data_IF_857827575104
#
_entry.id   IF_857827575104
#
_cell.length_a   1.000
_cell.length_b   1.000
_cell.length_c   1.000
_cell.angle_alpha   90.00
_cell.angle_beta   90.00
_cell.angle_gamma   90.00
#
_symmetry.space_group_name_H-M   'P 1'
#
loop_
_entity.id
_entity.type
_entity.pdbx_description
1 polymer ?
#
# COMPACT_ATOMS: atom_id res chain seq x y z
N UNK A 1 82.26 -32.72 -16.92
CA UNK A 1 80.95 -32.44 -16.55
C UNK A 1 79.89 -33.03 -17.63
N UNK A 2 79.76 -33.80 -17.10
CA UNK A 2 78.45 -34.67 -17.86
C UNK A 2 77.46 -33.99 -18.66
N UNK A 3 77.38 -32.92 -18.42
CA UNK A 3 76.10 -32.13 -18.82
C UNK A 3 74.73 -32.33 -18.69
N UNK A 4 74.83 -33.12 -17.51
CA UNK A 4 72.95 -34.17 -16.80
C UNK A 4 72.28 -32.42 -16.10
N UNK A 5 70.97 -32.26 -16.76
CA UNK A 5 70.19 -31.68 -16.00
C UNK A 5 69.11 -32.26 -15.96
N UNK A 6 68.43 -31.83 -14.55
CA UNK A 6 66.94 -32.28 -13.72
C UNK A 6 66.13 -31.23 -13.40
N UNK A 7 64.97 -31.30 -14.31
CA UNK A 7 63.83 -30.49 -14.11
C UNK A 7 62.47 -30.89 -12.94
N UNK A 8 62.36 -30.24 -12.32
CA UNK A 8 61.03 -30.57 -11.45
C UNK A 8 60.04 -29.46 -11.26
N UNK A 9 58.92 -29.75 -11.64
CA UNK A 9 57.48 -28.97 -11.12
C UNK A 9 57.25 -28.65 -10.00
N UNK A 10 57.22 -27.67 -9.47
CA UNK A 10 56.13 -27.06 -8.20
C UNK A 10 54.83 -26.44 -8.25
N UNK A 11 53.52 -26.73 -7.75
CA UNK A 11 52.74 -26.32 -7.84
C UNK A 11 52.52 -25.06 -6.79
N UNK A 12 52.58 -24.24 -6.90
CA UNK A 12 51.91 -23.20 -5.35
C UNK A 12 50.39 -23.22 -5.84
N UNK A 13 49.64 -23.50 -4.79
CA UNK A 13 48.23 -22.94 -4.61
C UNK A 13 48.27 -21.61 -4.19
N UNK A 14 47.45 -20.54 -4.97
CA UNK A 14 46.87 -19.42 -4.31
C UNK A 14 45.47 -19.58 -3.83
N UNK A 15 45.68 -19.05 -2.24
CA UNK A 15 44.41 -18.93 -1.48
C UNK A 15 43.51 -17.28 -1.42
N UNK A 16 42.13 -16.94 -2.33
CA UNK A 16 41.59 -16.11 -1.95
C UNK A 16 41.68 -15.50 -0.84
N UNK A 17 41.66 -14.12 -0.81
CA UNK A 17 41.27 -13.61 0.74
C UNK A 17 40.31 -12.17 0.02
N UNK A 18 39.20 -12.66 1.41
CA UNK A 18 37.97 -11.49 0.93
C UNK A 18 38.73 -9.90 1.24
N UNK A 19 38.39 -8.95 0.57
CA UNK A 19 39.22 -7.77 0.39
C UNK A 19 37.80 -6.83 0.72
N UNK A 20 36.73 -6.81 0.43
CA UNK A 20 35.64 -6.41 -0.26
C UNK A 20 34.37 -6.92 0.14
N UNK A 21 33.85 -5.84 1.62
CA UNK A 21 32.16 -6.60 2.19
C UNK A 21 30.97 -5.66 1.27
N UNK A 22 29.93 -6.60 0.79
CA UNK A 22 28.70 -6.57 -0.10
C UNK A 22 28.39 -4.77 0.80
N UNK A 23 28.34 -3.82 -0.34
CA UNK A 23 27.51 -3.09 -0.43
C UNK A 23 26.24 -2.66 0.30
N UNK A 24 26.06 -1.19 0.68
CA UNK A 24 24.30 -1.71 1.44
C UNK A 24 23.77 -1.16 0.31
N UNK A 25 22.32 -2.21 0.06
CA UNK A 25 21.36 -1.99 -0.73
C UNK A 25 20.62 -0.60 -1.44
N UNK A 26 20.51 -0.19 -2.72
CA UNK A 26 20.05 1.23 -2.79
C UNK A 26 19.11 0.65 -3.84
N UNK A 27 17.59 1.61 -3.98
CA UNK A 27 17.10 1.29 -4.88
C UNK A 27 17.90 2.05 -6.72
N UNK A 28 17.97 0.79 -7.74
CA UNK A 28 18.26 0.60 -8.75
C UNK A 28 16.84 1.04 -10.04
N UNK A 29 15.67 0.86 -9.89
CA UNK A 29 14.32 1.11 -10.08
C UNK A 29 14.26 2.38 -10.14
N UNK A 30 13.62 3.09 -11.11
CA UNK A 30 13.27 4.43 -11.27
C UNK A 30 11.93 4.57 -10.99
N UNK A 31 10.66 3.87 -10.99
CA UNK A 31 9.16 4.26 -10.82
C UNK A 31 9.26 4.48 -9.89
N UNK A 32 7.67 4.73 -9.14
CA UNK A 32 7.66 5.28 -7.63
C UNK A 32 7.32 3.88 -6.90
N UNK A 33 7.92 4.23 -5.37
CA UNK A 33 7.60 3.01 -4.48
C UNK A 33 6.30 3.04 -4.07
N UNK A 34 5.58 3.08 -4.61
CA UNK A 34 3.74 3.31 -4.17
C UNK A 34 3.14 1.74 -5.17
N UNK A 35 2.24 1.36 -4.57
CA UNK A 35 0.81 0.06 -4.75
C UNK A 35 -0.06 0.89 -4.21
N UNK A 36 -1.36 0.44 -5.81
CA UNK A 36 -2.86 0.21 -4.80
C UNK A 36 -2.89 -0.67 -3.98
N UNK A 37 -3.97 -0.61 -2.85
CA UNK A 37 -4.15 -1.53 -2.31
C UNK A 37 -4.98 -2.81 -3.13
N UNK A 38 -5.87 -2.26 -3.93
CA UNK A 38 -6.63 -3.14 -4.93
C UNK A 38 -5.20 -4.10 -5.87
N UNK A 39 -3.65 -3.61 -5.83
CA UNK A 39 -2.81 -4.78 -6.68
C UNK A 39 -3.15 -5.98 -6.33
N UNK A 40 -2.54 -7.09 -7.60
CA UNK A 40 -2.60 -8.02 -7.86
C UNK A 40 -1.50 -8.58 -7.19
N UNK A 41 -1.35 -10.21 -6.93
CA UNK A 41 -0.38 -11.29 -6.59
C UNK A 41 0.49 -10.47 -7.81
N UNK A 42 1.96 -10.38 -7.36
CA UNK A 42 3.31 -10.43 -8.26
C UNK A 42 3.20 -9.27 -9.38
N UNK A 43 2.11 -7.96 -8.61
CA UNK A 43 2.73 -6.90 -9.02
C UNK A 43 4.03 -6.07 -8.71
N UNK A 44 4.47 -5.74 -9.51
CA UNK A 44 6.21 -4.82 -9.14
C UNK A 44 5.38 -3.48 -8.25
N UNK A 45 6.53 -3.21 -7.17
CA UNK A 45 6.34 -2.10 -6.24
C UNK A 45 7.12 -0.83 -6.60
N UNK A 46 7.66 -0.92 -7.94
CA UNK A 46 8.48 -0.03 -8.45
C UNK A 46 10.00 0.20 -7.44
N UNK A 47 10.31 -1.14 -6.49
CA UNK A 47 11.53 -1.34 -5.94
C UNK A 47 12.39 -2.43 -6.39
N UNK A 48 13.42 -2.02 -6.87
CA UNK A 48 14.82 -3.23 -7.44
C UNK A 48 15.68 -2.98 -6.42
N UNK A 49 16.21 -3.82 -5.65
CA UNK A 49 17.32 -3.73 -4.36
C UNK A 49 18.56 -3.94 -5.44
N UNK A 50 19.53 -3.42 -5.27
CA UNK A 50 20.52 -3.60 -5.53
C UNK A 50 21.66 -3.18 -5.04
N UNK A 51 22.99 -4.29 -4.75
CA UNK A 51 24.28 -4.06 -4.12
C UNK A 51 25.57 -4.67 -4.94
N UNK A 52 26.08 -3.91 -4.52
CA UNK A 52 27.44 -4.93 -5.14
C UNK A 52 28.63 -5.28 -3.86
N UNK A 53 29.47 -6.06 -4.64
CA UNK A 53 30.95 -6.37 -3.92
C UNK A 53 31.48 -6.42 -4.83
N UNK A 54 32.52 -5.47 -4.65
CA UNK A 54 33.77 -5.57 -5.41
C UNK A 54 35.16 -6.44 -5.72
N UNK A 55 34.79 -7.56 -4.43
CA UNK A 55 35.96 -8.74 -4.65
C UNK A 55 36.17 -9.31 -5.89
N UNK A 56 36.88 -9.86 -6.24
CA UNK A 56 37.16 -10.44 -7.47
C UNK A 56 36.85 -11.97 -7.98
N UNK A 57 36.08 -12.57 -6.69
CA UNK A 57 36.19 -13.69 -7.29
C UNK A 57 35.09 -14.30 -6.26
N UNK A 58 34.82 -13.65 -5.07
CA UNK A 58 33.49 -14.12 -4.55
C UNK A 58 32.21 -13.11 -4.55
N UNK A 59 32.15 -12.48 -5.66
CA UNK A 59 30.94 -11.49 -5.86
C UNK A 59 29.80 -11.10 -5.80
N UNK A 60 29.23 -12.47 -5.94
CA UNK A 60 27.69 -12.88 -6.50
C UNK A 60 27.02 -12.22 -4.80
N UNK A 61 26.05 -11.85 -5.67
CA UNK A 61 25.21 -10.67 -4.31
C UNK A 61 23.79 -11.50 -4.74
N UNK A 62 23.31 -12.00 -3.30
CA UNK A 62 21.61 -12.46 -3.21
C UNK A 62 20.74 -11.60 -2.40
N UNK A 63 19.45 -11.72 -2.42
CA UNK A 63 18.72 -10.88 -1.60
C UNK A 63 17.63 -11.85 -1.18
N UNK A 64 16.99 -11.28 -0.17
CA UNK A 64 15.80 -11.86 0.85
C UNK A 64 15.54 -10.42 1.57
N UNK A 65 13.84 -10.39 2.02
CA UNK A 65 13.43 -9.62 3.03
C UNK A 65 13.95 -10.42 4.52
N UNK A 66 14.49 -9.83 5.14
CA UNK A 66 14.52 -9.73 6.32
C UNK A 66 13.33 -9.53 7.20
N UNK A 67 12.61 -8.41 7.04
CA UNK A 67 11.83 -8.28 7.96
C UNK A 67 10.49 -6.59 6.93
N UNK A 68 9.29 -6.81 7.25
CA UNK A 68 8.27 -5.97 6.69
C UNK A 68 7.24 -5.75 7.50
N UNK A 69 6.30 -4.66 7.44
CA UNK A 69 5.85 -4.40 8.65
C UNK A 69 4.22 -4.46 8.11
N UNK A 70 3.93 -4.57 7.01
CA UNK A 70 2.44 -5.58 6.07
C UNK A 70 3.15 -6.77 6.48
N UNK A 71 2.91 -7.50 7.05
CA UNK A 71 3.46 -9.07 7.08
C UNK A 71 2.75 -9.83 6.36
N UNK A 72 3.69 -10.49 5.59
CA UNK A 72 3.42 -11.64 4.48
C UNK A 72 3.35 -10.57 3.25
N UNK A 73 3.08 -9.42 3.10
CA UNK A 73 2.78 -9.05 1.87
C UNK A 73 3.81 -8.61 0.79
N UNK A 74 4.68 -8.91 0.93
CA UNK A 74 5.80 -8.71 -0.37
C UNK A 74 6.42 -9.75 -0.20
N UNK A 75 7.16 -10.19 -1.27
CA UNK A 75 8.18 -11.26 -1.81
C UNK A 75 9.88 -10.62 -2.55
N UNK A 76 10.44 -10.63 -2.39
CA UNK A 76 11.85 -10.38 -3.52
C UNK A 76 12.28 -11.52 -4.36
N UNK A 77 12.51 -11.25 -5.43
CA UNK A 77 13.28 -12.28 -6.72
C UNK A 77 14.89 -12.12 -5.60
N UNK A 78 15.41 -13.48 -5.17
CA UNK A 78 16.33 -13.42 -4.72
C UNK A 78 17.72 -12.84 -5.64
N UNK A 79 17.72 -13.17 -7.17
CA UNK A 79 18.75 -12.99 -7.95
C UNK A 79 18.69 -11.71 -8.17
N UNK A 80 17.01 -11.23 -8.82
CA UNK A 80 17.50 -9.55 -9.34
C UNK A 80 16.98 -8.29 -8.39
N UNK A 81 16.96 -9.11 -7.16
CA UNK A 81 16.72 -7.60 -6.61
C UNK A 81 14.70 -6.81 -6.29
N UNK A 82 14.44 -7.50 -7.25
CA UNK A 82 12.75 -7.03 -7.51
C UNK A 82 11.93 -7.59 -6.73
N UNK A 83 10.98 -6.57 -6.12
CA UNK A 83 10.01 -6.22 -5.31
C UNK A 83 8.50 -6.59 -5.70
N UNK A 84 7.98 -7.21 -5.42
CA UNK A 84 6.31 -7.84 -6.27
C UNK A 84 5.60 -7.77 -4.65
N UNK A 85 4.02 -8.09 -4.92
CA UNK A 85 3.29 -8.03 -4.11
C UNK A 85 3.52 -10.06 -4.36
N UNK A 86 2.88 -10.44 -2.55
CA UNK A 86 3.18 -11.92 -2.49
C UNK A 86 1.53 -11.95 -1.54
N UNK A 87 1.21 -11.35 -1.05
CA UNK A 87 -0.23 -11.64 -0.78
C UNK A 87 -1.04 -10.51 -0.63
N UNK A 88 -1.84 -9.76 -1.82
CA UNK A 88 -2.79 -8.93 -1.75
C UNK A 88 -3.51 -8.61 -0.78
N UNK A 89 -3.99 -9.58 0.38
CA UNK A 89 -4.73 -9.36 1.24
C UNK A 89 -4.22 -8.86 2.43
N UNK A 90 -2.52 -8.64 2.39
CA UNK A 90 -1.93 -7.60 3.70
C UNK A 90 -1.66 -6.60 3.21
N UNK A 91 -2.30 -6.08 2.24
CA UNK A 91 -2.31 -4.46 1.93
C UNK A 91 -3.79 -4.15 1.70
N UNK A 92 -3.38 -3.31 2.92
CA UNK A 92 -4.94 -2.22 3.23
C UNK A 92 -4.54 -0.93 3.72
N UNK A 93 -4.99 0.03 3.41
CA UNK A 93 -4.72 1.74 3.14
C UNK A 93 -5.36 1.92 4.74
N UNK A 94 -6.21 1.78 4.84
CA UNK A 94 -7.20 1.99 6.42
C UNK A 94 -6.03 1.36 7.50
N UNK A 95 -5.75 0.06 6.97
CA UNK A 95 -4.84 -0.05 7.72
C UNK A 95 -3.27 0.41 8.28
N UNK A 96 -2.73 0.42 6.80
CA UNK A 96 -1.26 1.53 6.86
C UNK A 96 -1.06 1.68 5.49
N UNK A 97 -1.21 3.10 5.43
CA UNK A 97 -1.26 3.67 4.25
C UNK A 97 0.58 3.90 4.11
N UNK A 98 1.75 3.28 4.85
CA UNK A 98 2.80 2.85 4.15
C UNK A 98 3.17 1.83 4.52
N UNK A 99 3.55 0.98 4.10
CA UNK A 99 4.40 -0.74 4.04
C UNK A 99 5.98 -0.37 4.32
N UNK A 100 6.97 -0.82 4.74
CA UNK A 100 8.43 -0.93 5.16
C UNK A 100 8.81 -2.28 4.99
N UNK A 101 10.15 -2.39 3.76
CA UNK A 101 10.23 -3.48 3.49
C UNK A 101 12.04 -3.84 3.93
N UNK A 102 12.27 -4.45 4.88
CA UNK A 102 13.83 -4.36 4.99
C UNK A 102 14.29 -5.62 4.12
N UNK A 103 14.99 -5.08 3.05
CA UNK A 103 16.25 -6.09 2.13
C UNK A 103 17.46 -6.42 2.89
N UNK A 104 17.72 -7.60 2.66
CA UNK A 104 19.58 -8.25 3.12
C UNK A 104 19.66 -8.62 2.18
N UNK A 105 20.84 -7.69 1.74
CA UNK A 105 21.82 -8.43 0.59
C UNK A 105 23.12 -9.27 1.05
N UNK A 106 23.35 -10.56 0.64
CA UNK A 106 24.10 -11.27 1.02
C UNK A 106 25.07 -11.68 0.05
N UNK A 107 26.63 -11.08 0.07
CA UNK A 107 27.66 -11.83 -0.96
C UNK A 107 27.70 -13.29 -0.98
N UNK A 108 28.78 -13.76 -1.77
CA UNK A 108 29.13 -15.40 -1.86
C UNK A 108 30.15 -15.34 -0.45
N UNK A 109 30.77 -14.30 -0.14
CA UNK A 109 31.57 -13.79 1.19
C UNK A 109 31.19 -14.36 2.39
N UNK A 110 29.96 -14.02 2.46
CA UNK A 110 28.75 -14.38 3.46
C UNK A 110 28.84 -13.05 4.24
N UNK A 111 29.54 -11.87 3.63
CA UNK A 111 29.09 -10.48 4.17
C UNK A 111 27.91 -10.00 3.71
N UNK A 112 27.48 -9.32 4.72
CA UNK A 112 26.03 -8.97 4.48
C UNK A 112 25.96 -7.35 4.97
N UNK A 113 24.89 -6.94 4.16
CA UNK A 113 24.23 -5.69 4.53
C UNK A 113 22.69 -5.45 4.33
N UNK A 114 22.38 -4.41 4.96
CA UNK A 114 20.42 -4.18 4.47
C UNK A 114 20.26 -2.64 4.87
N UNK A 115 18.94 -2.81 4.03
CA UNK A 115 18.24 -1.54 3.93
C UNK A 115 16.74 -1.63 4.01
N UNK A 116 16.34 -0.54 4.81
CA UNK A 116 14.36 -0.55 4.53
C UNK A 116 14.35 0.11 3.40
N UNK A 117 13.14 0.16 2.97
CA UNK A 117 12.75 0.75 1.89
C UNK A 117 11.00 1.02 2.20
N UNK A 118 10.40 2.19 2.26
CA UNK A 118 8.81 2.31 2.49
C UNK A 118 7.87 2.52 0.65
N UNK A 119 7.25 1.41 0.73
CA UNK A 119 5.76 1.56 -0.17
C UNK A 119 4.99 2.51 0.49
N UNK A 120 4.77 3.21 -0.46
CA UNK A 120 3.32 3.98 -0.42
C UNK A 120 2.47 3.08 -1.11
N UNK A 121 0.99 3.05 0.10
CA UNK A 121 -0.18 2.63 -0.12
C UNK A 121 -1.07 3.18 -0.75
N UNK A 122 -1.65 3.31 -2.35
CA UNK A 122 -2.69 4.63 -2.46
C UNK A 122 -3.73 3.79 -2.24
N UNK A 123 -5.11 4.71 -1.97
CA UNK A 123 -6.43 4.66 -1.32
C UNK A 123 -7.29 3.55 -2.50
N UNK A 124 -8.41 3.16 -2.67
CA UNK A 124 -9.09 2.91 -3.48
C UNK A 124 -10.85 3.06 -2.61
N UNK A 125 -12.18 3.04 -3.26
CA UNK A 125 -12.80 3.15 -3.20
C UNK A 125 -13.74 1.68 -2.87
N UNK A 126 -13.64 0.87 -2.21
CA UNK A 126 -14.39 -0.28 -1.83
C UNK A 126 -15.89 -0.46 -1.82
N UNK A 127 -16.48 0.81 -1.05
CA UNK A 127 -17.47 0.41 -0.95
C UNK A 127 -18.35 1.73 -1.47
N UNK A 128 -19.70 1.60 -2.10
CA UNK A 128 -20.27 2.21 -2.20
C UNK A 128 -21.68 3.07 -1.07
N UNK A 129 -21.96 4.13 -1.02
CA UNK A 129 -23.29 4.44 0.16
C UNK A 129 -24.02 3.63 -0.33
N UNK A 130 -24.80 3.51 1.31
CA UNK A 130 -25.96 2.45 1.13
C UNK A 130 -27.13 3.44 1.04
N UNK A 131 -28.14 2.72 0.46
CA UNK A 131 -29.39 3.10 -0.03
C UNK A 131 -30.28 3.72 0.80
N UNK A 132 -30.16 5.26 1.15
CA UNK A 132 -30.87 5.96 2.44
C UNK A 132 -32.29 5.53 2.60
N UNK A 133 -32.24 5.17 3.83
CA UNK A 133 -33.17 5.33 4.71
C UNK A 133 -33.95 6.71 5.80
N UNK A 134 -35.03 5.99 6.06
CA UNK A 134 -35.53 6.87 7.40
C UNK A 134 -35.04 6.69 9.07
N UNK A 135 -34.39 7.12 9.23
CA UNK A 135 -33.55 6.70 10.79
C UNK A 135 -34.56 7.63 12.27
N UNK A 136 -35.85 8.61 11.72
CA UNK A 136 -36.85 8.72 12.53
C UNK A 136 -37.84 8.16 12.87
N UNK A 137 -38.18 7.72 14.09
CA UNK A 137 -39.33 6.69 14.46
C UNK A 137 -40.91 7.11 14.61
N UNK A 138 -40.94 8.70 14.25
CA UNK A 138 -42.14 9.04 14.34
C UNK A 138 -42.87 8.73 12.70
N UNK A 139 -44.36 9.19 13.09
CA UNK A 139 -44.92 9.22 11.91
C UNK A 139 -44.65 10.36 11.09
N UNK A 140 -43.83 10.91 9.43
CA UNK A 140 -43.92 11.06 8.61
C UNK A 140 -45.03 12.53 8.17
N UNK A 141 -45.38 12.87 9.23
CA UNK A 141 -46.55 14.20 8.88
C UNK A 141 -45.85 15.53 9.40
N UNK A 142 -46.80 16.11 8.66
CA UNK A 142 -47.17 17.98 8.78
C UNK A 142 -48.27 18.43 8.64
N UNK A 143 -48.51 19.05 9.67
CA UNK A 143 -49.51 19.94 10.00
C UNK A 143 -49.53 20.73 8.86
N UNK A 144 -51.19 20.91 7.78
CA UNK A 144 -51.02 22.17 7.28
C UNK A 144 -50.82 23.57 8.16
N UNK A 145 -49.90 24.58 6.68
CA UNK A 145 -49.82 25.65 8.06
C UNK A 145 -48.42 25.66 8.93
N UNK A 146 -47.45 24.76 8.74
CA UNK A 146 -46.56 24.88 9.53
C UNK A 146 -45.66 25.68 9.18
N UNK A 147 -44.93 26.03 10.17
CA UNK A 147 -43.70 27.10 9.93
C UNK A 147 -42.59 26.45 8.97
N UNK A 148 -42.16 27.88 8.55
CA UNK A 148 -40.53 27.24 7.73
C UNK A 148 -39.72 26.59 9.31
N UNK A 149 -39.26 25.71 8.65
CA UNK A 149 -37.96 25.07 9.26
C UNK A 149 -38.93 23.84 10.24
N UNK A 150 -40.47 24.10 10.72
CA UNK A 150 -41.04 22.68 11.29
C UNK A 150 -40.55 21.44 10.58
N UNK A 151 -40.20 20.44 11.32
CA UNK A 151 -39.23 19.22 10.69
C UNK A 151 -40.87 18.54 10.41
N UNK A 152 -40.44 17.56 9.61
CA UNK A 152 -41.42 16.44 8.75
C UNK A 152 -40.98 14.87 9.07
N UNK A 153 -40.45 14.68 10.50
CA UNK A 153 -40.52 13.74 10.83
C UNK A 153 -39.60 13.01 9.98
N UNK A 154 -38.84 13.16 9.00
CA UNK A 154 -38.05 12.37 8.26
C UNK A 154 -36.76 12.98 8.60
N UNK A 155 -35.48 11.51 8.79
CA UNK A 155 -34.27 11.93 9.53
C UNK A 155 -33.77 11.25 8.41
N UNK A 156 -33.04 11.68 7.20
CA UNK A 156 -32.37 10.36 5.94
C UNK A 156 -30.76 10.08 6.92
N UNK A 157 -30.46 8.54 6.93
CA UNK A 157 -29.23 8.28 7.10
C UNK A 157 -29.10 6.83 5.61
N UNK A 158 -28.09 7.32 5.10
CA UNK A 158 -26.88 6.33 4.67
C UNK A 158 -25.56 6.27 5.45
N UNK A 159 -25.21 5.17 5.08
CA UNK A 159 -23.66 5.04 5.45
C UNK A 159 -22.98 4.73 4.22
N UNK A 160 -21.11 4.79 4.10
CA UNK A 160 -20.38 5.14 3.52
C UNK A 160 -19.63 3.62 4.39
N UNK A 161 -19.46 2.17 3.80
CA UNK A 161 -18.31 1.56 4.54
C UNK A 161 -16.67 1.66 3.96
N UNK A 162 -16.50 2.63 3.41
CA UNK A 162 -15.11 2.94 3.35
C UNK A 162 -14.67 3.34 4.14
N UNK A 163 -13.13 2.98 4.57
CA UNK A 163 -12.46 3.75 5.92
C UNK A 163 -11.89 5.24 5.99
N UNK A 164 -11.77 5.73 4.72
CA UNK A 164 -11.23 7.28 4.20
C UNK A 164 -11.93 7.86 3.49
N UNK A 165 -13.28 7.72 2.97
CA UNK A 165 -13.79 8.69 1.15
C UNK A 165 -15.55 8.43 1.88
N UNK A 166 -15.60 8.24 3.15
CA UNK A 166 -16.92 7.89 4.11
C UNK A 166 -18.02 9.06 4.34
N UNK A 167 -18.13 9.97 3.74
CA UNK A 167 -18.29 10.98 3.99
C UNK A 167 -19.73 11.32 3.15
N UNK A 168 -21.08 11.13 4.07
CA UNK A 168 -22.20 11.39 3.15
C UNK A 168 -22.79 12.62 3.22
N UNK A 169 -23.30 13.24 2.34
CA UNK A 169 -24.07 14.40 2.06
C UNK A 169 -25.53 14.21 1.35
N UNK A 170 -26.61 14.85 1.70
CA UNK A 170 -28.28 14.72 1.70
C UNK A 170 -28.42 15.77 0.53
N UNK A 171 -29.35 15.63 -0.59
CA UNK A 171 -30.37 16.16 -1.07
C UNK A 171 -31.49 15.58 -1.80
N UNK A 172 -32.33 16.41 -1.92
CA UNK A 172 -33.45 16.44 -2.58
C UNK A 172 -33.61 16.46 -3.41
N UNK A 173 -33.86 15.08 -4.57
CA UNK A 173 -33.34 15.49 -6.00
C UNK A 173 -34.92 15.25 -6.72
N UNK A 174 -36.42 15.09 -5.97
CA UNK A 174 -37.67 15.22 -6.96
C UNK A 174 -38.15 15.24 -5.59
N UNK A 175 -39.29 16.12 -5.25
CA UNK A 175 -40.16 16.00 -4.15
C UNK A 175 -41.95 16.52 -5.29
N UNK A 176 -42.88 15.44 -4.77
CA UNK A 176 -44.31 16.22 -5.22
C UNK A 176 -44.88 17.36 -4.97
N UNK A 177 -44.40 17.81 -4.17
CA UNK A 177 -44.76 19.51 -3.45
C UNK A 177 -43.55 20.20 -3.70
N UNK A 178 -43.17 20.75 -4.71
CA UNK A 178 -42.10 21.62 -5.57
C UNK A 178 -41.55 22.74 -3.88
N UNK A 179 -40.88 22.52 -3.82
CA UNK A 179 -39.92 23.63 -2.97
C UNK A 179 -40.38 23.51 -1.60
N UNK A 180 -41.42 22.39 -0.86
CA UNK A 180 -41.82 22.57 0.12
C UNK A 180 -40.98 22.01 1.21
N UNK A 181 -40.24 21.05 1.04
CA UNK A 181 -39.09 20.57 1.68
C UNK A 181 -38.02 20.97 1.34
N UNK A 182 -37.23 20.92 2.32
CA UNK A 182 -35.55 21.17 2.32
C UNK A 182 -34.99 19.68 3.26
N UNK A 183 -34.00 19.37 2.80
CA UNK A 183 -33.11 18.28 3.89
C UNK A 183 -31.89 19.22 4.14
N UNK A 184 -31.15 18.91 5.41
CA UNK A 184 -29.96 19.55 5.75
C UNK A 184 -28.82 18.55 5.24
N UNK A 185 -28.28 18.82 4.06
CA UNK A 185 -26.93 18.39 3.85
C UNK A 185 -26.00 17.50 4.73
N UNK A 186 -26.07 17.13 5.53
CA UNK A 186 -25.40 17.15 6.93
C UNK A 186 -25.57 15.85 7.82
N UNK A 187 -26.95 16.52 7.95
CA UNK A 187 -27.79 15.74 9.29
C UNK A 187 -28.92 14.57 8.78
N UNK A 188 -29.20 15.34 7.51
CA UNK A 188 -30.16 14.43 6.93
C UNK A 188 -31.46 14.81 7.42
N UNK A 189 -31.84 15.91 7.90
CA UNK A 189 -33.02 16.02 8.53
C UNK A 189 -34.11 16.86 7.72
N UNK A 190 -34.89 16.42 7.15
CA UNK A 190 -35.89 16.92 6.37
C UNK A 190 -36.90 18.10 7.46
N UNK A 191 -37.25 19.17 6.52
CA UNK A 191 -38.29 19.88 6.92
C UNK A 191 -38.45 21.09 6.26
N UNK A 192 -39.66 21.97 6.49
CA UNK A 192 -40.71 22.74 5.70
C UNK A 192 -39.65 23.96 5.17
N UNK A 193 -39.27 24.10 3.93
CA UNK A 193 -38.68 25.43 3.22
C UNK A 193 -39.27 26.35 3.25
N UNK A 194 -40.73 26.28 2.74
CA UNK A 194 -41.36 27.26 1.83
C UNK A 194 -42.61 26.43 2.70
N UNK A 195 -43.80 27.67 3.23
CA UNK A 195 -44.95 27.27 3.44
C UNK A 195 -46.10 28.17 2.85
N UNK A 196 -45.40 28.89 1.66
CA UNK A 196 -46.32 29.86 0.94
C UNK A 196 -47.26 29.42 -0.17
#
# INVERSE_FOLDING_TARGET
>A
ADGSTADTNFSVSITDVDEFDVSVPTDSNSDADALSENATANALVGITASASDDDGSTNAVTYAISSQSCTGAFAIDSGTGAISVADASAIDYETAETCTVTVLATSQDQSTASKTFSVSITDEDEADVSTPTDSDGDANEIPENSADGASAHITVLASDSDGTTNAVTYQITDQSCTGLLAVDATTGIVAVADNS
#
